data_IF_558736350809
#
_entry.id   IF_558736350809
#
_cell.length_a   1.000
_cell.length_b   1.000
_cell.length_c   1.000
_cell.angle_alpha   90.00
_cell.angle_beta   90.00
_cell.angle_gamma   90.00
#
_symmetry.space_group_name_H-M   'P 1'
#
loop_
_entity.id
_entity.type
_entity.pdbx_description
1 polymer ?
#
# COMPACT_ATOMS: atom_id res chain seq x y z
N UNK A 1 -36.59 46.32 -0.19
CA UNK A 1 -35.74 45.36 -1.15
C UNK A 1 -34.38 45.75 -0.78
N UNK A 2 -33.50 44.35 -0.56
CA UNK A 2 -32.19 44.87 -0.02
C UNK A 2 -31.77 44.57 1.04
N UNK A 3 -32.05 43.09 1.79
CA UNK A 3 -31.28 42.57 3.05
C UNK A 3 -30.93 41.10 2.53
N UNK A 4 -31.73 40.54 1.74
CA UNK A 4 -31.51 39.02 1.36
C UNK A 4 -30.15 38.30 0.96
N UNK A 5 -29.49 39.35 0.08
CA UNK A 5 -28.37 39.09 -0.74
C UNK A 5 -27.38 39.30 0.02
N UNK A 6 -27.23 39.83 1.52
CA UNK A 6 -25.73 39.18 1.85
C UNK A 6 -25.28 38.30 2.61
N UNK A 7 -26.38 37.69 3.43
CA UNK A 7 -26.48 36.69 4.28
C UNK A 7 -25.79 34.83 2.94
N UNK A 8 -26.25 35.51 2.12
CA UNK A 8 -25.54 34.06 1.05
C UNK A 8 -24.80 34.17 0.55
N UNK A 9 -23.76 35.15 0.63
CA UNK A 9 -22.24 35.47 0.16
C UNK A 9 -21.59 35.03 1.11
N UNK A 10 -21.94 35.08 2.74
CA UNK A 10 -21.28 35.13 3.57
C UNK A 10 -21.34 33.60 3.87
N UNK A 11 -22.31 32.89 3.51
CA UNK A 11 -22.14 31.00 3.79
C UNK A 11 -21.19 30.48 2.95
N UNK A 12 -21.59 31.28 1.48
CA UNK A 12 -20.26 30.69 0.33
C UNK A 12 -19.06 30.76 0.60
N UNK A 13 -18.94 31.81 1.03
CA UNK A 13 -17.51 32.00 1.95
C UNK A 13 -16.84 31.45 2.87
N UNK A 14 -17.81 30.80 3.63
CA UNK A 14 -17.30 30.19 4.91
C UNK A 14 -17.21 28.69 4.55
N UNK A 15 -18.26 28.22 3.48
CA UNK A 15 -17.91 26.75 2.90
C UNK A 15 -16.88 26.87 1.80
N UNK A 16 -16.25 27.38 1.22
CA UNK A 16 -15.43 27.66 0.12
C UNK A 16 -13.47 27.44 1.24
N UNK A 17 -13.79 27.93 2.16
CA UNK A 17 -12.33 28.32 3.75
C UNK A 17 -12.44 26.51 4.26
N UNK A 18 -13.06 25.78 4.47
CA UNK A 18 -13.61 24.79 5.03
C UNK A 18 -13.36 23.69 3.85
N UNK A 19 -13.72 23.79 2.90
CA UNK A 19 -13.03 22.71 2.07
C UNK A 19 -11.70 22.38 1.16
N UNK A 20 -11.18 23.89 1.40
CA UNK A 20 -9.67 23.71 1.29
C UNK A 20 -9.11 23.49 2.12
N UNK A 21 -8.76 23.28 3.06
CA UNK A 21 -7.85 22.68 4.35
C UNK A 21 -7.46 21.04 4.41
N UNK A 22 -8.69 19.99 3.59
CA UNK A 22 -8.10 18.94 4.03
C UNK A 22 -7.88 17.87 2.65
N UNK A 23 -6.83 18.62 1.98
CA UNK A 23 -6.03 18.28 0.45
C UNK A 23 -4.69 18.12 1.02
N UNK A 24 -4.18 18.22 2.23
CA UNK A 24 -2.54 18.20 2.34
C UNK A 24 -2.36 16.90 3.67
N UNK A 25 -3.07 16.04 3.65
CA UNK A 25 -2.52 14.91 4.65
C UNK A 25 -1.96 13.41 4.76
N UNK A 26 -2.00 13.20 3.32
CA UNK A 26 -1.91 11.88 2.43
C UNK A 26 -0.87 11.81 1.53
N UNK A 27 0.37 12.53 1.54
CA UNK A 27 1.36 12.29 0.88
C UNK A 27 2.64 12.17 1.16
N UNK A 28 2.70 12.13 3.10
CA UNK A 28 3.95 11.71 3.76
C UNK A 28 4.21 10.65 4.93
N UNK A 29 3.59 9.61 4.22
CA UNK A 29 4.26 8.04 4.89
C UNK A 29 4.89 7.77 3.72
N UNK A 30 5.22 7.74 2.74
CA UNK A 30 6.60 6.70 1.96
C UNK A 30 7.76 6.79 2.87
N UNK A 31 7.69 5.67 3.70
CA UNK A 31 9.12 5.32 4.30
C UNK A 31 9.97 5.97 3.44
N UNK A 32 10.99 6.77 3.12
CA UNK A 32 12.11 6.92 2.35
C UNK A 32 12.90 5.71 2.34
N UNK A 33 13.26 4.24 1.85
CA UNK A 33 13.91 3.20 2.03
C UNK A 33 14.99 3.93 1.43
N UNK A 34 16.24 4.08 2.03
CA UNK A 34 17.35 4.42 1.80
C UNK A 34 17.64 4.24 0.40
N UNK A 35 18.23 4.84 -0.19
CA UNK A 35 19.61 4.79 -1.35
C UNK A 35 20.85 3.88 -0.91
N UNK A 36 20.72 2.66 -0.44
CA UNK A 36 21.49 1.37 -0.10
C UNK A 36 22.22 0.62 -1.51
N UNK A 37 22.36 2.10 -2.43
CA UNK A 37 23.36 1.41 -3.63
C UNK A 37 24.97 0.74 -2.69
N UNK A 38 24.13 -0.46 -2.76
CA UNK A 38 25.56 -1.63 -2.58
C UNK A 38 24.92 -2.64 -1.68
N UNK A 39 24.26 -3.17 -1.53
CA UNK A 39 23.65 -4.34 -1.23
C UNK A 39 23.43 -5.50 -2.26
N UNK A 40 23.49 -7.10 -1.62
CA UNK A 40 23.25 -8.07 -2.30
C UNK A 40 21.89 -8.18 -2.90
N UNK A 41 21.66 -8.58 -4.13
CA UNK A 41 20.35 -8.93 -4.79
C UNK A 41 19.74 -9.11 -3.84
N UNK A 42 18.35 -8.19 -3.38
CA UNK A 42 17.18 -8.27 -2.62
C UNK A 42 16.90 -9.37 -2.86
N UNK A 43 16.97 -10.64 -1.43
CA UNK A 43 16.32 -11.55 -1.34
C UNK A 43 14.87 -11.44 -2.13
N UNK A 44 14.43 -12.55 -2.68
CA UNK A 44 13.17 -12.65 -3.23
C UNK A 44 12.14 -12.03 -1.90
N UNK A 45 11.35 -11.26 -2.86
CA UNK A 45 10.03 -10.93 -1.78
C UNK A 45 8.68 -12.34 -1.67
N UNK A 46 8.93 -12.63 -0.10
CA UNK A 46 7.90 -14.18 -0.35
C UNK A 46 6.53 -13.86 0.22
N UNK A 47 5.58 -13.79 -0.72
CA UNK A 47 4.02 -14.12 -0.29
C UNK A 47 3.17 -15.01 0.26
N UNK A 48 3.46 -15.31 1.55
CA UNK A 48 2.74 -17.09 1.69
C UNK A 48 1.84 -16.72 2.66
N UNK A 49 0.61 -17.39 2.42
CA UNK A 49 -0.38 -17.54 2.93
C UNK A 49 -1.54 -18.42 2.74
N UNK A 50 -2.66 -17.77 2.59
CA UNK A 50 -4.25 -18.23 1.88
C UNK A 50 -4.29 -18.97 0.66
N UNK A 51 -4.13 -20.28 0.38
CA UNK A 51 -4.78 -20.41 -0.67
C UNK A 51 -5.93 -20.19 -1.56
N UNK A 52 -6.79 -19.49 -1.01
CA UNK A 52 -8.00 -18.60 -1.91
C UNK A 52 -7.24 -17.49 -2.26
N UNK A 53 -6.17 -16.95 -1.97
CA UNK A 53 -5.89 -15.50 -2.45
C UNK A 53 -4.21 -15.51 -3.30
N UNK A 54 -4.09 -16.89 -3.58
CA UNK A 54 -3.13 -17.24 -4.22
C UNK A 54 -2.66 -16.94 -5.90
N UNK A 55 -4.00 -17.11 -6.48
CA UNK A 55 -4.46 -17.30 -7.92
C UNK A 55 -4.25 -15.99 -8.40
N UNK A 56 -5.06 -14.65 -7.63
CA UNK A 56 -5.05 -12.70 -7.97
C UNK A 56 -3.60 -12.41 -7.31
N UNK A 57 -3.17 -13.41 -6.36
CA UNK A 57 -1.58 -12.45 -6.21
C UNK A 57 -0.44 -13.12 -7.06
N UNK A 58 -0.75 -13.85 -7.97
CA UNK A 58 0.08 -14.60 -8.71
C UNK A 58 0.41 -13.70 -9.69
N UNK A 59 -1.08 -12.90 -10.45
CA UNK A 59 -1.56 -12.46 -11.46
C UNK A 59 -0.81 -11.09 -11.09
N UNK A 60 -1.06 -10.28 -10.04
CA UNK A 60 -0.21 -9.61 -9.79
C UNK A 60 1.33 -9.32 -9.56
N UNK A 61 2.05 -10.08 -8.96
CA UNK A 61 3.30 -10.32 -9.25
C UNK A 61 3.98 -10.43 -10.56
N UNK A 62 3.12 -11.27 -11.39
CA UNK A 62 3.48 -11.35 -13.15
C UNK A 62 3.60 -10.11 -13.46
N UNK A 63 2.76 -9.37 -13.41
CA UNK A 63 1.95 -7.69 -13.79
C UNK A 63 3.31 -6.69 -13.17
N UNK A 64 3.52 -6.79 -12.11
CA UNK A 64 4.52 -6.21 -11.21
C UNK A 64 5.40 -6.44 -12.03
N UNK A 65 6.46 -7.62 -11.84
CA UNK A 65 7.43 -7.94 -12.60
C UNK A 65 7.73 -7.66 -13.63
N UNK A 66 6.80 -7.03 -14.69
CA UNK A 66 7.18 -6.50 -15.85
C UNK A 66 7.24 -5.05 -16.20
N UNK A 67 7.02 -4.31 -14.57
CA UNK A 67 7.26 -2.93 -14.25
C UNK A 67 8.31 -2.91 -13.73
N UNK A 68 8.47 -3.68 -12.66
CA UNK A 68 9.97 -3.30 -11.73
C UNK A 68 10.49 -4.44 -11.92
N UNK A 69 11.51 -5.29 -13.11
CA UNK A 69 12.08 -6.48 -13.17
C UNK A 69 13.23 -6.76 -12.14
N UNK A 70 13.83 -5.95 -11.73
CA UNK A 70 14.86 -5.51 -10.49
C UNK A 70 14.17 -6.17 -9.23
N UNK A 71 12.99 -6.45 -8.85
CA UNK A 71 12.06 -6.86 -7.69
C UNK A 71 11.64 -8.28 -8.17
N UNK A 72 12.58 -9.19 -7.58
CA UNK A 72 12.06 -10.93 -7.35
C UNK A 72 11.06 -10.58 -5.98
N UNK A 73 9.59 -11.23 -6.55
CA UNK A 73 8.94 -12.24 -5.98
C UNK A 73 8.44 -13.40 -5.82
N UNK A 74 8.53 -14.09 -5.02
CA UNK A 74 8.15 -15.49 -4.65
C UNK A 74 6.58 -15.57 -4.27
N UNK A 75 5.85 -16.67 -4.48
CA UNK A 75 4.75 -16.64 -4.35
C UNK A 75 4.24 -18.36 -4.42
N UNK A 76 4.97 -18.74 -3.03
CA UNK A 76 5.24 -20.23 -2.83
C UNK A 76 3.58 -21.18 -2.84
N UNK A 77 3.36 -22.25 -2.74
CA UNK A 77 2.40 -22.78 -2.52
C UNK A 77 1.92 -22.24 -0.59
N UNK A 78 0.26 -22.47 -0.89
CA UNK A 78 -0.45 -22.00 0.19
C UNK A 78 0.12 -22.70 1.80
N UNK A 79 0.27 -22.46 2.47
CA UNK A 79 0.63 -22.53 3.76
C UNK A 79 -0.65 -22.70 4.81
N UNK A 80 -1.63 -21.92 4.45
CA UNK A 80 -2.85 -21.55 5.13
C UNK A 80 -2.91 -20.51 5.47
N UNK A 81 -3.72 -19.71 6.36
CA UNK A 81 -3.69 -18.25 6.83
C UNK A 81 -3.15 -18.15 7.93
N UNK A 82 -3.17 -19.48 8.84
CA UNK A 82 -2.70 -19.27 10.37
C UNK A 82 -1.19 -19.58 9.85
N UNK A 83 -0.78 -20.62 9.13
CA UNK A 83 1.12 -20.23 8.72
C UNK A 83 1.41 -19.20 8.03
N UNK A 84 0.46 -18.41 7.32
CA UNK A 84 1.41 -17.02 6.76
C UNK A 84 0.61 -16.29 8.18
N UNK A 85 0.10 -15.61 8.97
CA UNK A 85 0.22 -15.14 9.92
C UNK A 85 1.58 -15.24 11.11
N UNK A 86 1.51 -16.35 11.11
CA UNK A 86 2.96 -17.16 11.62
C UNK A 86 3.83 -16.77 11.45
N UNK A 87 4.21 -17.08 9.99
CA UNK A 87 5.09 -16.54 8.94
C UNK A 87 5.65 -14.97 9.25
N UNK A 88 4.70 -14.44 8.83
CA UNK A 88 4.71 -13.16 9.27
C UNK A 88 5.38 -12.47 9.98
N UNK A 89 4.49 -13.04 11.45
CA UNK A 89 4.75 -12.35 12.60
C UNK A 89 5.99 -13.02 13.49
N UNK A 90 6.57 -13.76 12.75
CA UNK A 90 7.76 -14.37 12.53
C UNK A 90 9.29 -13.50 11.45
N UNK A 91 8.94 -12.51 11.28
CA UNK A 91 9.85 -12.29 10.35
C UNK A 91 10.12 -12.24 9.01
N UNK A 92 9.29 -13.42 8.52
CA UNK A 92 9.10 -13.65 7.11
C UNK A 92 9.70 -14.98 6.97
N UNK A 93 9.98 -15.61 8.46
CA UNK A 93 10.51 -17.01 8.52
C UNK A 93 9.66 -18.00 7.81
N UNK A 94 9.70 -18.66 6.76
CA UNK A 94 8.93 -20.09 6.02
C UNK A 94 8.78 -20.65 7.35
N UNK A 95 7.85 -21.82 7.85
CA UNK A 95 8.34 -22.94 8.11
C UNK A 95 9.21 -24.06 7.91
N UNK A 96 9.96 -24.05 7.90
CA UNK A 96 11.20 -25.45 7.45
C UNK A 96 10.60 -26.49 7.53
N UNK A 97 10.36 -27.10 6.52
CA UNK A 97 9.80 -28.63 5.99
C UNK A 97 10.33 -29.12 6.27
#
# INVERSE_FOLDING_TARGET
MNRAASFSALVVLLSLVAGASLLVADTAFVPSVGAWAGEAPPDPLVFAGSGSNLAPIRLLTQAFGRVRPEIRIDVPASIGSTGGIRAAAGGGRLPSA
#
